data_IF_374200377947
#
_entry.id   IF_374200377947
#
_cell.length_a   1.000
_cell.length_b   1.000
_cell.length_c   1.000
_cell.angle_alpha   90.00
_cell.angle_beta   90.00
_cell.angle_gamma   90.00
#
_symmetry.space_group_name_H-M   'P 1'
#
loop_
_entity.id
_entity.type
_entity.pdbx_description
1 polymer ?
#
# COMPACT_ATOMS: atom_id res chain seq x y z
N UNK A 1 -15.14 1.32 7.04
CA UNK A 1 -14.01 1.29 7.81
C UNK A 1 -12.83 0.17 7.44
N UNK A 2 -11.77 0.90 6.79
CA UNK A 2 -10.92 0.24 5.95
C UNK A 2 -9.62 -0.01 6.98
N UNK A 3 -9.13 -1.88 7.01
CA UNK A 3 -8.19 -2.46 8.31
C UNK A 3 -6.70 -1.91 7.42
N UNK A 4 -5.98 -1.29 8.07
CA UNK A 4 -4.73 -0.84 7.83
C UNK A 4 -3.52 -1.95 8.61
N UNK A 5 -2.97 -2.75 8.12
CA UNK A 5 -1.45 -3.47 8.71
C UNK A 5 -0.49 -3.07 8.27
N UNK A 6 0.46 -2.70 9.28
CA UNK A 6 1.72 -2.14 8.79
C UNK A 6 2.53 -2.98 9.60
N UNK A 7 3.83 -2.90 8.52
CA UNK A 7 5.68 -3.54 9.59
C UNK A 7 6.45 -2.83 8.91
N UNK A 8 7.49 -3.04 9.73
CA UNK A 8 9.00 -2.10 9.65
C UNK A 8 9.99 -2.61 9.76
N UNK A 9 10.29 -3.01 8.67
CA UNK A 9 11.49 -4.01 7.68
C UNK A 9 13.26 -3.31 8.50
N UNK A 10 13.26 -1.86 9.25
CA UNK A 10 14.42 -0.76 9.00
C UNK A 10 14.72 -1.15 10.86
N UNK A 11 16.05 -0.44 11.11
CA UNK A 11 16.74 -0.10 12.23
C UNK A 11 15.77 0.64 13.38
N UNK A 12 15.96 0.51 14.42
CA UNK A 12 15.56 1.23 15.85
C UNK A 12 14.85 2.55 15.14
N UNK A 13 15.15 3.48 14.56
CA UNK A 13 15.24 4.83 14.49
C UNK A 13 13.72 4.64 14.06
N UNK A 14 13.19 3.90 13.02
CA UNK A 14 12.04 3.68 12.65
C UNK A 14 10.66 2.86 13.28
N UNK A 15 10.93 3.23 14.24
CA UNK A 15 9.81 3.01 14.82
C UNK A 15 8.78 4.72 15.48
N UNK A 16 9.51 5.62 15.48
CA UNK A 16 8.91 6.63 15.54
C UNK A 16 7.79 7.20 14.38
N UNK A 17 8.68 6.73 12.97
CA UNK A 17 7.68 6.78 11.88
C UNK A 17 6.50 6.13 11.78
N UNK A 18 6.34 4.91 12.37
CA UNK A 18 5.40 4.16 11.88
C UNK A 18 4.64 4.84 12.70
N UNK A 19 4.90 4.84 14.15
CA UNK A 19 3.45 5.40 15.22
C UNK A 19 3.30 6.61 14.66
N UNK A 20 3.70 8.05 14.19
CA UNK A 20 3.01 8.70 13.58
C UNK A 20 2.28 8.52 12.39
N UNK A 21 2.47 7.60 11.51
CA UNK A 21 1.58 7.28 10.79
C UNK A 21 0.37 6.43 11.13
N UNK A 22 0.04 5.68 12.14
CA UNK A 22 -1.08 4.81 12.62
C UNK A 22 -1.18 6.15 13.51
N UNK A 23 -0.91 7.45 13.79
CA UNK A 23 -2.05 8.30 14.65
C UNK A 23 -2.54 8.83 13.28
N UNK A 24 -2.08 9.26 12.20
CA UNK A 24 -1.94 9.91 10.98
C UNK A 24 -3.62 9.56 10.12
N UNK A 25 -2.78 7.68 10.37
CA UNK A 25 -4.09 6.62 10.06
C UNK A 25 -5.66 6.99 11.08
N UNK A 26 -5.41 6.53 12.04
CA UNK A 26 -6.57 6.66 12.85
C UNK A 26 -7.58 7.68 12.92
N UNK A 27 -7.00 8.86 12.87
CA UNK A 27 -7.11 9.93 12.71
C UNK A 27 -8.20 10.63 11.46
N UNK A 28 -7.79 9.41 10.29
CA UNK A 28 -8.53 9.55 9.16
C UNK A 28 -9.81 8.25 9.38
N UNK A 29 -9.82 7.82 10.60
CA UNK A 29 -10.61 6.68 10.17
C UNK A 29 -10.61 5.15 9.92
N UNK A 30 -9.13 4.99 9.71
CA UNK A 30 -8.86 3.79 9.60
C UNK A 30 -8.96 2.77 10.79
N UNK A 31 -8.89 1.88 10.49
CA UNK A 31 -8.74 0.77 11.97
C UNK A 31 -7.16 0.21 11.84
N UNK A 32 -6.25 0.44 12.39
CA UNK A 32 -5.00 -0.37 12.50
C UNK A 32 -5.00 -1.65 13.51
N UNK A 33 -4.44 -2.89 12.84
CA UNK A 33 -5.12 -4.06 12.92
C UNK A 33 -3.29 -4.87 12.58
N UNK A 34 -3.53 -6.04 13.27
CA UNK A 34 -1.93 -6.75 13.05
C UNK A 34 -1.66 -7.19 12.06
N UNK A 35 -0.16 -7.37 11.83
CA UNK A 35 0.13 -8.06 10.01
C UNK A 35 -0.39 -9.11 9.83
N UNK A 36 -1.39 -9.43 9.73
CA UNK A 36 -1.83 -10.91 9.55
C UNK A 36 -3.19 -10.93 8.02
N UNK A 37 -3.47 -11.91 7.77
CA UNK A 37 -4.28 -12.02 6.36
C UNK A 37 -6.27 -11.45 7.08
N UNK A 38 -6.20 -10.22 6.03
CA UNK A 38 -7.64 -10.05 6.19
C UNK A 38 -6.99 -8.11 6.17
N UNK A 39 -6.61 -8.15 6.23
CA UNK A 39 -6.24 -6.13 6.18
C UNK A 39 -6.54 -5.59 4.76
N UNK A 40 -7.00 -4.72 4.42
CA UNK A 40 -7.64 -4.39 3.11
C UNK A 40 -5.94 -3.68 2.79
N UNK A 41 -5.51 -2.50 3.31
CA UNK A 41 -4.11 -2.12 2.93
C UNK A 41 -2.92 -3.07 3.84
N UNK A 42 -1.88 -2.75 3.51
CA UNK A 42 -0.64 -3.19 3.92
C UNK A 42 0.46 -2.18 3.84
N UNK A 43 0.87 -1.71 4.49
CA UNK A 43 1.80 -0.40 4.68
C UNK A 43 3.02 -1.05 4.68
N UNK A 44 4.34 -1.09 4.13
CA UNK A 44 5.44 -2.07 4.68
C UNK A 44 6.54 -0.99 4.54
N UNK A 45 7.16 -0.46 5.26
CA UNK A 45 8.45 0.42 5.34
C UNK A 45 9.86 -0.24 5.69
N UNK A 46 10.19 -0.46 3.65
CA UNK A 46 11.30 -0.99 3.70
C UNK A 46 12.70 -0.48 3.89
N UNK A 47 13.64 -0.94 3.92
CA UNK A 47 15.16 -0.62 3.91
C UNK A 47 15.86 -1.50 2.91
N UNK A 48 16.93 -0.34 2.63
CA UNK A 48 17.98 -0.75 1.38
C UNK A 48 19.46 -0.79 1.70
N UNK A 49 19.86 -0.76 3.24
CA UNK A 49 21.31 -0.73 3.26
C UNK A 49 22.32 -2.12 3.43
N UNK A 50 21.70 -3.11 2.88
CA UNK A 50 22.13 -4.22 2.19
C UNK A 50 21.07 -5.42 1.18
N UNK A 51 22.13 -5.88 1.00
CA UNK A 51 21.20 -6.77 -0.12
C UNK A 51 20.02 -7.98 0.46
N UNK A 52 20.58 -8.52 1.98
CA UNK A 52 19.74 -9.02 2.95
C UNK A 52 18.04 -7.69 3.31
N UNK A 53 18.23 -6.91 3.57
CA UNK A 53 17.43 -6.27 3.94
C UNK A 53 16.28 -5.96 2.47
N UNK A 54 16.87 -5.50 1.49
CA UNK A 54 16.34 -5.95 -0.01
C UNK A 54 15.22 -7.10 0.02
N UNK A 55 15.93 -8.04 0.28
CA UNK A 55 15.65 -9.25 0.10
C UNK A 55 14.05 -9.67 1.38
N UNK A 56 14.34 -8.94 2.43
CA UNK A 56 13.09 -9.00 2.98
C UNK A 56 12.25 -8.29 3.05
N UNK A 57 12.71 -6.66 2.46
CA UNK A 57 12.32 -6.11 1.95
C UNK A 57 10.84 -7.01 0.74
N UNK A 58 11.49 -7.24 -0.29
CA UNK A 58 10.45 -8.05 -1.18
C UNK A 58 9.97 -8.92 -0.37
N UNK A 59 10.33 -10.06 0.65
CA UNK A 59 9.51 -10.75 0.80
C UNK A 59 8.27 -10.66 1.28
N UNK A 60 8.32 -9.56 1.99
CA UNK A 60 7.31 -9.01 3.01
C UNK A 60 5.93 -8.29 1.69
N UNK A 61 6.55 -7.47 1.13
CA UNK A 61 5.98 -7.27 -0.22
C UNK A 61 4.79 -8.59 -0.85
N UNK A 62 5.72 -9.69 -0.87
CA UNK A 62 4.79 -10.87 -1.40
C UNK A 62 4.51 -11.21 -0.75
N UNK A 63 4.35 -11.31 0.44
CA UNK A 63 3.58 -11.61 2.01
C UNK A 63 2.54 -11.73 1.91
N UNK A 64 2.43 -9.59 1.91
CA UNK A 64 1.51 -9.29 1.95
C UNK A 64 0.63 -9.51 1.09
N UNK A 65 0.96 -9.37 -0.35
CA UNK A 65 -0.32 -9.26 -1.57
C UNK A 65 -1.01 -11.01 -1.37
N UNK A 66 0.14 -11.95 -0.59
CA UNK A 66 -0.53 -13.30 -0.65
C UNK A 66 -1.40 -13.16 0.76
N UNK A 67 -1.38 -12.73 1.98
CA UNK A 67 -2.20 -12.33 2.69
C UNK A 67 -3.70 -11.78 2.23
N UNK A 68 -3.57 -10.85 1.22
CA UNK A 68 -4.61 -10.68 0.66
C UNK A 68 -4.68 -10.04 -0.60
N UNK A 69 -4.96 -11.20 -1.51
CA UNK A 69 -4.71 -10.48 -2.86
C UNK A 69 -5.27 -8.89 -3.35
N UNK A 70 -6.59 -9.07 -3.20
CA UNK A 70 -7.47 -7.75 -3.28
C UNK A 70 -6.72 -6.53 -2.54
N UNK A 71 -6.07 -6.68 -1.97
CA UNK A 71 -5.60 -5.61 -0.73
C UNK A 71 -4.56 -4.39 -1.57
N UNK A 72 -4.28 -3.25 -1.07
CA UNK A 72 -3.45 -2.40 -1.45
C UNK A 72 -2.00 -2.49 -0.82
N UNK A 73 -1.24 -2.69 -1.80
CA UNK A 73 -0.08 -3.13 -1.02
C UNK A 73 0.86 -1.68 -0.92
N UNK A 74 1.36 -0.93 -0.26
CA UNK A 74 2.02 0.14 -0.48
C UNK A 74 3.83 -0.30 0.19
N UNK A 75 4.55 0.17 -0.50
CA UNK A 75 5.96 -0.02 -0.01
C UNK A 75 6.95 1.49 0.69
N UNK A 76 6.96 1.76 1.23
CA UNK A 76 7.38 2.77 1.88
C UNK A 76 8.91 3.15 2.38
N UNK A 77 9.93 3.71 1.71
CA UNK A 77 11.20 3.96 2.13
C UNK A 77 12.38 3.74 1.17
N UNK A 78 13.82 3.29 1.50
CA UNK A 78 14.90 3.67 0.95
C UNK A 78 14.11 2.46 -0.38
N UNK A 79 14.38 1.66 -0.26
CA UNK A 79 13.71 0.50 -0.74
C UNK A 79 13.58 0.86 -2.28
N UNK A 80 12.84 1.33 -2.27
CA UNK A 80 11.46 2.24 -3.56
C UNK A 80 12.37 2.73 -4.63
N UNK A 81 13.55 3.61 -3.73
CA UNK A 81 13.98 4.70 -4.20
C UNK A 81 15.47 4.43 -4.96
N UNK A 82 15.98 3.43 -4.21
CA UNK A 82 17.52 2.80 -4.63
C UNK A 82 17.03 1.92 -6.20
N UNK A 83 15.98 1.41 -6.31
CA UNK A 83 15.45 0.88 -7.11
C UNK A 83 15.17 1.34 -9.10
N UNK A 84 15.72 2.62 -9.05
CA UNK A 84 14.73 3.10 -10.20
C UNK A 84 15.48 3.06 -11.57
N UNK A 85 16.10 1.47 -11.88
CA UNK A 85 16.49 0.62 -13.00
C UNK A 85 16.26 -1.00 -12.32
N UNK A 86 15.70 -1.16 -11.15
CA UNK A 86 15.74 -2.64 -10.70
C UNK A 86 14.39 -2.51 -9.43
N UNK A 87 13.12 -1.61 -9.49
CA UNK A 87 12.11 -2.28 -9.37
C UNK A 87 11.01 -2.32 -10.45
N UNK A 88 11.75 -3.73 -11.11
CA UNK A 88 10.96 -4.17 -12.36
C UNK A 88 9.62 -4.06 -11.24
N UNK A 89 8.40 -3.85 -12.01
CA UNK A 89 7.04 -4.11 -11.95
C UNK A 89 6.82 -5.34 -11.26
N UNK A 90 6.86 -5.74 -9.60
CA UNK A 90 6.64 -6.17 -8.88
C UNK A 90 5.07 -5.73 -8.60
N UNK A 91 4.01 -6.86 -9.46
CA UNK A 91 2.52 -6.77 -9.64
C UNK A 91 2.59 -6.99 -7.91
N UNK A 92 2.99 -6.92 -7.20
CA UNK A 92 2.73 -7.55 -5.23
C UNK A 92 2.71 -5.72 -5.17
N UNK A 93 3.39 -4.81 -5.67
CA UNK A 93 3.03 -3.25 -5.06
C UNK A 93 2.63 -2.70 -5.82
N UNK A 94 1.29 -1.92 -4.94
CA UNK A 94 0.18 -1.26 -5.75
C UNK A 94 0.49 0.18 -5.75
N UNK A 95 1.56 0.68 -4.74
CA UNK A 95 2.03 2.37 -4.21
C UNK A 95 3.46 2.27 -4.01
N UNK A 96 4.51 2.88 -4.57
CA UNK A 96 5.75 3.17 -4.28
C UNK A 96 6.13 4.29 -3.48
N UNK A 97 6.33 4.24 -2.22
CA UNK A 97 6.67 5.73 -1.86
C UNK A 97 7.74 6.40 -1.10
N UNK A 98 8.61 6.69 -1.83
CA UNK A 98 10.13 7.34 -1.61
C UNK A 98 10.99 7.73 0.30
N UNK A 99 11.50 7.68 0.82
CA UNK A 99 11.82 8.07 1.69
C UNK A 99 11.74 9.53 1.43
N UNK A 100 11.89 10.62 1.14
CA UNK A 100 11.67 11.99 0.69
C UNK A 100 10.18 12.06 0.92
N UNK A 101 9.41 11.12 0.65
CA UNK A 101 7.59 11.87 1.21
C UNK A 101 7.54 10.80 1.74
N UNK A 102 7.53 10.06 2.77
CA UNK A 102 7.50 9.72 3.82
C UNK A 102 6.10 10.39 4.58
N UNK A 103 6.71 11.30 5.20
CA UNK A 103 5.61 12.08 5.83
C UNK A 103 3.95 12.65 4.99
N UNK A 104 3.95 12.52 4.36
CA UNK A 104 2.98 12.01 3.35
C UNK A 104 2.12 11.20 2.60
N UNK A 105 2.71 9.78 3.42
CA UNK A 105 2.01 9.00 2.94
C UNK A 105 0.41 8.39 2.92
N UNK A 106 0.17 9.04 4.02
CA UNK A 106 -1.44 9.07 4.50
C UNK A 106 -2.33 9.53 3.09
N UNK A 107 -1.48 11.33 3.10
CA UNK A 107 -2.27 11.44 1.92
C UNK A 107 -2.12 11.57 0.06
N UNK A 108 -0.91 10.54 0.31
CA UNK A 108 -1.03 10.23 -1.07
C UNK A 108 -2.04 8.46 -0.97
N UNK A 109 -1.93 8.00 0.25
CA UNK A 109 -2.79 6.80 -0.33
C UNK A 109 -4.39 7.05 -0.18
N UNK A 110 -4.39 8.12 0.68
CA UNK A 110 -5.93 8.51 0.29
C UNK A 110 -6.01 8.87 -1.37
N UNK A 111 -5.52 9.78 -2.25
CA UNK A 111 -5.75 9.57 -3.42
C UNK A 111 -5.59 9.03 -4.23
N UNK A 112 -4.79 7.74 -3.52
CA UNK A 112 -4.70 6.60 -4.94
C UNK A 112 -5.93 5.97 -4.64
N UNK A 113 -6.60 5.90 -3.36
CA UNK A 113 -8.11 5.05 -2.98
C UNK A 113 -8.56 5.84 -3.65
N UNK A 114 -9.19 7.23 -3.51
CA UNK A 114 -10.36 7.92 -4.66
C UNK A 114 -9.76 8.06 -6.08
N UNK A 115 -8.76 7.81 -6.77
CA UNK A 115 -8.55 7.17 -8.29
C UNK A 115 -9.20 6.26 -8.63
N UNK A 116 -8.89 4.88 -7.57
CA UNK A 116 -9.46 4.05 -7.92
C UNK A 116 -10.18 3.33 -7.68
N UNK A 117 -11.30 3.95 -6.96
CA UNK A 117 -12.64 4.31 -6.78
C UNK A 117 -13.38 4.95 -7.95
N UNK A 118 -13.09 6.02 -8.26
CA UNK A 118 -13.49 7.00 -9.50
C UNK A 118 -13.50 6.08 -10.79
N UNK A 119 -12.28 5.01 -11.08
CA UNK A 119 -12.12 4.27 -12.00
C UNK A 119 -13.02 2.95 -12.04
N UNK A 120 -13.39 2.84 -11.11
CA UNK A 120 -14.53 1.54 -10.86
C UNK A 120 -16.15 1.83 -10.75
N UNK A 121 -16.28 3.28 -10.41
CA UNK A 121 -17.78 3.79 -10.52
C UNK A 121 -17.72 3.97 -12.44
N UNK A 122 -17.19 4.48 -12.76
CA UNK A 122 -16.87 4.34 -14.66
C UNK A 122 -17.48 3.72 -15.09
N UNK A 123 -16.74 2.12 -14.62
CA UNK A 123 -17.20 0.98 -15.58
C UNK A 123 -18.85 0.52 -14.89
N UNK A 124 -19.17 0.67 -14.01
CA UNK A 124 -20.57 0.29 -13.54
C UNK A 124 -21.80 0.96 -14.41
N UNK A 125 -21.69 2.34 -14.91
CA UNK A 125 -22.46 2.68 -15.33
C UNK A 125 -22.78 2.05 -17.23
N UNK A 126 -21.82 1.42 -17.83
CA UNK A 126 -21.54 0.76 -18.85
C UNK A 126 -22.58 -0.31 -19.51
N UNK A 127 -22.99 -1.01 -18.27
CA UNK A 127 -24.00 -2.17 -18.16
C UNK A 127 -25.12 -2.15 -17.95
N UNK A 128 -25.77 -0.79 -17.58
CA UNK A 128 -27.18 -0.31 -17.82
C UNK A 128 -27.93 -0.03 -18.96
N UNK A 129 -27.58 0.28 -20.02
CA UNK A 129 -27.72 1.04 -20.93
C UNK A 129 -28.12 -0.16 -22.40
N UNK A 130 -27.94 -1.34 -22.00
CA UNK A 130 -28.50 -2.58 -23.48
C UNK A 130 -29.47 -3.29 -22.73
N UNK A 131 -30.54 -3.06 -21.85
CA UNK A 131 -31.35 -3.88 -22.09
C UNK A 131 -33.06 -3.64 -22.64
N UNK A 132 -32.99 -2.57 -23.18
CA UNK A 132 -34.21 -1.47 -23.46
C UNK A 132 -34.07 -1.48 -25.51
N UNK A 133 -34.45 -2.37 -26.26
CA UNK A 133 -34.46 -2.79 -27.41
C UNK A 133 -34.81 -3.92 -28.01
N UNK A 134 -35.85 -4.50 -28.08
CA UNK A 134 -36.01 -5.65 -28.79
C UNK A 134 -37.11 -6.22 -28.58
N UNK A 135 -37.99 -5.69 -29.02
CA UNK A 135 -39.34 -6.36 -29.61
C UNK A 135 -39.09 -7.25 -30.67
#
# INVERSE_FOLDING_TARGET
>A
MKNVALHNLGCKVNSYEIEVMQQKLSEKGYSIVSFAPGADIYIINTCTVTNIADRKSRQMLHKAKKMNPDAIVVAVGCYVQTGKDKIVPDDCIDLAIGNNRKKDVVEILEAYIAEKESDMSGRDKTLQDKTLQGT
#
